data_IF_351838580016
#
_entry.id   IF_351838580016
#
_cell.length_a   1.000
_cell.length_b   1.000
_cell.length_c   1.000
_cell.angle_alpha   90.00
_cell.angle_beta   90.00
_cell.angle_gamma   90.00
#
_symmetry.space_group_name_H-M   'P 1'
#
loop_
_entity.id
_entity.type
_entity.pdbx_description
1 polymer ?
#
# COMPACT_ATOMS: atom_id res chain seq x y z
N UNK A 1 25.74 27.91 -8.36
CA UNK A 1 25.92 26.76 -7.05
C UNK A 1 24.81 27.17 -6.79
N UNK A 2 24.00 28.50 -6.26
CA UNK A 2 22.93 28.15 -5.20
C UNK A 2 21.81 27.26 -5.26
N UNK A 3 21.55 27.16 -7.03
CA UNK A 3 20.38 26.73 -7.59
C UNK A 3 20.78 25.07 -7.54
N UNK A 4 21.70 24.74 -7.72
CA UNK A 4 21.81 23.26 -7.35
C UNK A 4 22.17 23.13 -6.16
N UNK A 5 22.00 24.03 -4.95
CA UNK A 5 22.19 23.84 -3.44
C UNK A 5 20.77 23.84 -2.97
N UNK A 6 19.69 24.37 -3.51
CA UNK A 6 18.21 24.63 -3.38
C UNK A 6 17.86 23.50 -4.22
N UNK A 7 17.95 22.96 -4.93
CA UNK A 7 17.16 21.54 -5.87
C UNK A 7 17.89 20.46 -4.52
N UNK A 8 19.23 20.25 -4.01
CA UNK A 8 19.40 19.11 -3.41
C UNK A 8 18.70 19.14 -2.00
N UNK A 9 18.63 20.56 -1.62
CA UNK A 9 17.36 20.49 -0.05
C UNK A 9 16.16 19.96 -0.48
N UNK A 10 15.40 20.47 -1.57
CA UNK A 10 14.21 20.11 -1.78
C UNK A 10 14.17 18.63 -2.34
N UNK A 11 15.36 18.23 -2.56
CA UNK A 11 14.72 16.67 -2.47
C UNK A 11 14.37 15.49 -1.14
N UNK A 12 13.36 15.10 -1.47
CA UNK A 12 12.89 14.11 0.30
C UNK A 12 14.33 13.38 0.93
N UNK A 13 14.24 13.20 1.31
CA UNK A 13 14.85 12.34 2.18
C UNK A 13 14.51 10.51 2.17
N UNK A 14 15.85 9.90 1.65
CA UNK A 14 15.28 8.63 0.72
C UNK A 14 14.09 8.14 2.16
N UNK A 15 13.46 7.46 1.94
CA UNK A 15 12.70 6.43 2.99
C UNK A 15 13.56 4.93 2.87
N UNK A 16 14.62 4.55 4.17
CA UNK A 16 15.31 3.63 4.02
C UNK A 16 14.14 2.19 4.07
N UNK A 17 15.07 1.27 3.30
CA UNK A 17 14.06 -0.20 3.17
C UNK A 17 13.38 -0.67 4.77
N UNK A 18 14.23 -0.66 5.76
CA UNK A 18 13.62 -1.07 6.93
C UNK A 18 12.26 -0.42 7.23
N UNK A 19 12.15 1.17 7.27
CA UNK A 19 11.22 1.83 7.10
C UNK A 19 10.11 1.97 6.05
N UNK A 20 9.99 0.80 5.02
CA UNK A 20 9.46 0.93 4.17
C UNK A 20 8.52 -0.68 4.43
N UNK A 21 7.17 -0.62 4.62
CA UNK A 21 6.10 -2.00 4.68
C UNK A 21 6.35 -2.28 3.36
N UNK A 22 5.53 -3.83 3.54
CA UNK A 22 5.74 -4.13 1.73
C UNK A 22 5.01 -5.54 2.29
N UNK A 23 3.91 -5.24 1.37
CA UNK A 23 2.58 -5.71 1.08
C UNK A 23 2.83 -7.05 -0.19
N UNK A 24 2.87 -7.48 -0.36
CA UNK A 24 2.97 -9.16 -1.58
C UNK A 24 1.62 -8.88 -2.10
N UNK A 25 2.09 -8.51 -3.67
CA UNK A 25 1.73 -8.48 -4.79
C UNK A 25 1.17 -6.70 -4.73
N UNK A 26 1.80 -5.95 -4.46
CA UNK A 26 2.08 -4.65 -4.62
C UNK A 26 2.54 -4.63 -6.39
N UNK A 27 1.70 -3.09 -7.16
CA UNK A 27 1.60 -3.08 -8.24
C UNK A 27 2.87 -2.48 -8.55
N UNK A 28 3.57 -1.45 -7.73
CA UNK A 28 5.30 -1.21 -7.97
C UNK A 28 6.54 -2.29 -7.81
N UNK A 29 6.10 -2.78 -7.01
CA UNK A 29 6.83 -4.13 -6.90
C UNK A 29 7.47 -5.04 -8.34
N UNK A 30 8.46 -4.69 -9.33
CA UNK A 30 8.70 -5.92 -9.82
C UNK A 30 8.17 -7.36 -10.11
N UNK A 31 7.67 -7.82 -10.51
CA UNK A 31 6.85 -9.23 -10.85
C UNK A 31 7.91 -10.08 -10.60
N UNK A 32 9.25 -10.02 -11.84
CA UNK A 32 10.61 -11.14 -10.81
C UNK A 32 10.77 -11.03 -9.49
N UNK A 33 10.65 -10.31 -8.92
CA UNK A 33 10.61 -10.29 -7.39
C UNK A 33 9.79 -11.73 -6.82
N UNK A 34 7.88 -11.41 -7.07
CA UNK A 34 7.32 -11.96 -6.70
C UNK A 34 7.64 -13.62 -7.29
N UNK A 35 8.49 -13.81 -8.54
CA UNK A 35 8.70 -15.24 -9.46
C UNK A 35 9.63 -15.78 -8.83
N UNK A 36 10.70 -15.24 -7.97
CA UNK A 36 11.94 -15.49 -7.30
C UNK A 36 11.45 -15.86 -6.01
N UNK A 37 10.60 -15.36 -5.34
CA UNK A 37 9.99 -15.44 -4.01
C UNK A 37 9.06 -16.62 -4.13
N UNK A 38 8.18 -16.97 -5.19
CA UNK A 38 7.11 -17.82 -5.07
C UNK A 38 8.47 -19.32 -5.50
N UNK A 39 9.04 -19.07 -6.13
CA UNK A 39 9.88 -20.13 -6.25
C UNK A 39 10.60 -20.97 -5.83
N UNK A 40 11.29 -19.84 -5.05
CA UNK A 40 11.82 -20.25 -3.64
C UNK A 40 10.89 -21.11 -2.48
N UNK A 41 9.70 -20.51 -2.38
CA UNK A 41 9.05 -20.76 -1.54
C UNK A 41 8.35 -22.47 -1.63
N UNK A 42 8.15 -22.53 -3.28
CA UNK A 42 7.17 -23.90 -3.56
C UNK A 42 8.58 -24.66 -4.10
N UNK A 43 9.99 -24.73 -4.06
CA UNK A 43 10.87 -25.51 -4.57
C UNK A 43 10.95 -25.51 -5.99
N UNK A 44 10.20 -25.06 -6.65
CA UNK A 44 10.40 -25.32 -8.23
C UNK A 44 9.91 -23.35 -8.88
N UNK A 45 10.43 -23.67 -10.47
CA UNK A 45 10.49 -22.54 -11.32
C UNK A 45 9.06 -21.79 -11.06
N UNK A 46 8.63 -21.26 -10.46
CA UNK A 46 7.16 -20.75 -11.20
C UNK A 46 7.22 -19.16 -11.76
N UNK A 47 6.67 -19.32 -13.09
CA UNK A 47 6.40 -17.61 -13.53
C UNK A 47 5.15 -16.80 -13.32
N UNK A 48 5.27 -15.57 -13.11
CA UNK A 48 4.41 -14.23 -13.00
C UNK A 48 3.80 -13.92 -14.03
N UNK A 49 3.14 -13.52 -14.26
CA UNK A 49 3.13 -12.63 -15.88
C UNK A 49 1.37 -11.40 -14.94
N UNK A 50 1.40 -10.29 -14.51
CA UNK A 50 0.75 -9.33 -14.12
C UNK A 50 0.25 -8.30 -16.13
N UNK A 51 -1.02 -8.62 -16.03
CA UNK A 51 -1.71 -8.02 -16.67
C UNK A 51 -2.29 -6.84 -16.12
N UNK A 52 -1.81 -5.38 -16.62
CA UNK A 52 -2.72 -4.04 -16.10
C UNK A 52 -3.79 -3.65 -16.48
N UNK A 53 -4.14 -3.91 -17.80
CA UNK A 53 -5.65 -3.59 -18.11
C UNK A 53 -6.11 -3.91 -17.33
N UNK A 54 -6.37 -5.50 -16.73
CA UNK A 54 -7.08 -6.37 -16.16
C UNK A 54 -6.87 -6.67 -14.41
N UNK A 55 -5.74 -5.89 -14.23
CA UNK A 55 -5.17 -6.19 -12.71
C UNK A 55 -5.36 -7.69 -12.46
N UNK A 56 -4.85 -8.34 -13.22
CA UNK A 56 -4.66 -9.57 -13.08
C UNK A 56 -3.20 -10.81 -13.28
N UNK A 57 -2.96 -11.32 -12.42
CA UNK A 57 -2.03 -12.62 -12.14
C UNK A 57 -2.33 -14.20 -12.63
N UNK A 58 -1.71 -14.08 -13.76
CA UNK A 58 -1.25 -15.46 -14.01
C UNK A 58 -0.06 -16.48 -13.87
N UNK A 59 -0.23 -17.00 -13.47
CA UNK A 59 0.66 -18.13 -12.70
C UNK A 59 0.62 -19.44 -13.39
N UNK A 60 2.21 -19.69 -13.67
CA UNK A 60 2.65 -21.27 -13.92
C UNK A 60 3.87 -21.93 -13.61
N UNK A 61 3.85 -22.98 -12.88
CA UNK A 61 5.19 -23.30 -12.63
C UNK A 61 5.42 -24.62 -13.39
N UNK A 62 6.59 -25.00 -13.51
CA UNK A 62 7.45 -25.59 -14.04
C UNK A 62 7.36 -27.21 -13.81
N UNK A 63 6.92 -27.75 -12.14
CA UNK A 63 5.89 -28.60 -11.77
C UNK A 63 4.85 -28.22 -11.22
N UNK A 64 4.04 -28.31 -11.69
CA UNK A 64 2.08 -28.09 -10.85
C UNK A 64 2.26 -29.10 -9.55
N UNK A 65 2.88 -30.13 -10.09
CA UNK A 65 2.25 -31.07 -8.99
C UNK A 65 3.42 -31.57 -7.78
N UNK A 66 4.23 -30.67 -7.65
CA UNK A 66 5.33 -30.89 -6.87
C UNK A 66 4.84 -31.02 -4.96
N UNK A 67 5.23 -31.56 -4.07
CA UNK A 67 5.00 -32.04 -2.85
C UNK A 67 4.57 -30.32 -2.18
N UNK A 68 5.27 -29.47 -2.46
CA UNK A 68 4.90 -27.99 -1.56
C UNK A 68 3.46 -27.74 -2.27
N UNK A 69 3.56 -27.61 -3.82
CA UNK A 69 1.87 -26.81 -4.50
C UNK A 69 0.94 -27.68 -4.33
N UNK A 70 1.52 -29.08 -4.46
CA UNK A 70 0.13 -30.06 -4.60
C UNK A 70 -0.09 -30.53 -3.03
N UNK A 71 0.41 -30.79 -2.16
CA UNK A 71 -0.06 -31.21 -0.70
C UNK A 71 -0.06 -30.28 0.45
N UNK A 72 1.09 -29.22 0.46
CA UNK A 72 1.67 -28.55 1.85
C UNK A 72 1.07 -27.31 1.58
N UNK A 73 0.92 -26.70 0.53
CA UNK A 73 0.33 -24.98 0.79
C UNK A 73 -1.07 -25.40 -0.34
N UNK A 74 -2.18 -26.73 -0.02
CA UNK A 74 -2.90 -26.70 -0.45
C UNK A 74 -4.32 -27.06 0.54
N UNK A 75 -5.05 -26.34 0.08
CA UNK A 75 -6.48 -27.01 0.34
C UNK A 75 -7.59 -28.25 -0.04
N UNK A 76 -7.65 -28.97 0.61
CA UNK A 76 -8.83 -29.91 -0.19
C UNK A 76 -10.01 -29.88 0.37
N UNK A 77 -11.04 -28.61 -0.27
CA UNK A 77 -12.46 -28.61 -0.26
C UNK A 77 -13.21 -29.93 -1.02
N UNK A 78 -14.40 -29.87 -0.74
CA UNK A 78 -15.39 -30.96 -0.94
C UNK A 78 -15.81 -30.91 -2.57
N UNK A 79 -15.22 -29.52 -2.97
CA UNK A 79 -16.02 -29.55 -4.42
C UNK A 79 -14.75 -29.30 -5.13
N UNK A 80 -13.86 -29.34 -4.83
CA UNK A 80 -12.05 -28.93 -5.51
C UNK A 80 -10.90 -28.80 -5.05
N UNK A 81 -10.05 -29.12 -5.38
CA UNK A 81 -8.69 -28.56 -4.40
C UNK A 81 -8.40 -27.56 -4.83
N UNK A 82 -7.69 -26.23 -4.01
CA UNK A 82 -6.70 -25.19 -4.27
C UNK A 82 -5.95 -25.53 -3.78
N UNK A 83 -5.14 -25.55 -4.99
CA UNK A 83 -3.59 -25.71 -4.61
C UNK A 83 -2.25 -24.78 -4.20
N UNK A 84 -1.36 -24.68 -4.27
CA UNK A 84 -0.22 -23.76 -3.92
C UNK A 84 -0.57 -22.16 -4.29
N UNK A 85 -0.55 -23.03 -6.24
CA UNK A 85 -0.74 -21.62 -6.96
C UNK A 85 -2.18 -21.30 -7.48
N UNK A 86 -3.58 -21.94 -6.44
CA UNK A 86 -4.50 -21.00 -6.52
C UNK A 86 -4.07 -20.29 -5.30
N UNK A 87 -3.89 -20.62 -4.06
CA UNK A 87 -3.53 -19.58 -2.67
C UNK A 87 -3.00 -18.33 -3.24
N UNK A 88 -1.45 -18.97 -3.77
CA UNK A 88 -0.58 -17.85 -4.11
C UNK A 88 -0.86 -16.89 -4.87
N UNK A 89 -1.95 -16.66 -5.71
CA UNK A 89 -2.93 -15.80 -6.95
C UNK A 89 -3.67 -15.01 -6.03
N UNK A 90 -4.53 -15.86 -4.94
CA UNK A 90 -5.34 -15.53 -3.60
C UNK A 90 -4.30 -14.58 -2.91
N UNK A 91 -3.25 -14.64 -2.13
CA UNK A 91 -2.11 -13.88 -2.28
C UNK A 91 -1.67 -12.75 -2.22
N UNK A 92 -1.45 -12.59 -4.31
CA UNK A 92 -1.40 -11.43 -4.99
C UNK A 92 -2.41 -10.47 -4.69
N UNK A 93 -3.34 -10.85 -4.71
CA UNK A 93 -4.83 -10.02 -5.04
C UNK A 93 -4.95 -9.41 -3.71
N UNK A 94 -4.39 -10.29 -2.26
CA UNK A 94 -4.85 -10.02 -1.36
C UNK A 94 -6.38 -10.43 -0.74
N UNK A 95 -6.95 -11.40 -1.33
CA UNK A 95 -8.33 -12.16 -1.42
C UNK A 95 -8.12 -13.44 -0.69
N UNK A 96 -9.49 -14.00 -0.48
CA UNK A 96 -10.00 -15.48 0.28
C UNK A 96 -10.51 -16.60 -0.80
N UNK A 97 -10.15 -17.34 -1.22
CA UNK A 97 -11.17 -18.26 -1.78
C UNK A 97 -12.17 -18.56 -1.30
N UNK A 98 -13.50 -18.29 -1.99
CA UNK A 98 -14.90 -18.46 -1.46
C UNK A 98 -15.09 -20.26 -1.58
N UNK A 99 -14.90 -20.80 -0.51
CA UNK A 99 -14.91 -22.34 -0.43
C UNK A 99 -16.56 -23.10 0.31
N UNK A 100 -16.89 -23.88 -0.47
CA UNK A 100 -18.30 -24.12 0.00
C UNK A 100 -18.50 -25.72 0.39
N UNK A 101 -19.45 -26.41 0.65
CA UNK A 101 -19.52 -27.53 1.15
C UNK A 101 -20.98 -27.77 0.87
N UNK A 102 -21.81 -29.36 0.76
CA UNK A 102 -23.03 -29.90 0.45
C UNK A 102 -23.55 -30.03 1.94
N UNK A 103 -24.67 -29.56 2.86
CA UNK A 103 -25.16 -30.33 4.09
C UNK A 103 -26.67 -30.52 3.63
N UNK A 104 -26.88 -31.27 4.26
CA UNK A 104 -28.42 -31.83 4.00
C UNK A 104 -29.13 -31.10 5.19
N UNK A 105 -30.22 -30.33 4.60
CA UNK A 105 -30.69 -29.69 5.93
C UNK A 105 -32.72 -30.17 5.68
N UNK A 106 -32.98 -30.41 6.75
CA UNK A 106 -34.68 -30.57 7.06
C UNK A 106 -35.05 -29.02 6.87
N UNK A 107 -35.88 -28.94 5.36
CA UNK A 107 -36.97 -28.08 5.26
C UNK A 107 -37.96 -28.27 4.22
N UNK A 108 -39.16 -27.93 5.37
CA UNK A 108 -40.66 -28.27 5.07
C UNK A 108 -41.03 -29.88 5.37
N UNK A 109 -40.06 -30.57 6.07
CA UNK A 109 -40.44 -31.95 6.28
C UNK A 109 -39.70 -32.87 5.46
N UNK A 110 -38.60 -32.24 4.41
CA UNK A 110 -38.38 -33.09 3.02
C UNK A 110 -36.59 -32.93 3.38
N UNK A 111 -35.45 -33.89 3.20
CA UNK A 111 -34.53 -33.48 3.21
C UNK A 111 -33.81 -33.24 1.92
N UNK A 112 -33.30 -31.52 1.53
CA UNK A 112 -32.67 -31.09 0.88
C UNK A 112 -31.25 -30.98 0.66
N UNK A 113 -30.70 -31.20 -0.42
CA UNK A 113 -29.14 -30.37 -0.52
C UNK A 113 -28.99 -29.32 -0.47
N UNK A 114 -28.29 -28.55 0.72
CA UNK A 114 -27.81 -26.92 0.61
C UNK A 114 -26.16 -26.69 0.44
N UNK A 115 -26.01 -26.07 -0.03
CA UNK A 115 -24.37 -25.20 -0.26
C UNK A 115 -24.79 -24.48 1.03
N UNK A 116 -23.50 -24.55 1.96
CA UNK A 116 -23.28 -23.77 2.92
C UNK A 116 -21.82 -23.15 2.91
N UNK A 117 -21.53 -22.46 3.39
CA UNK A 117 -19.81 -21.78 3.66
C UNK A 117 -19.15 -22.76 4.22
N UNK A 118 -18.23 -23.64 4.07
CA UNK A 118 -17.14 -24.31 4.47
C UNK A 118 -15.91 -23.40 5.50
N UNK A 119 -16.37 -23.20 6.64
CA UNK A 119 -15.78 -22.19 7.55
C UNK A 119 -14.36 -22.39 7.72
N UNK A 120 -14.19 -24.17 7.97
CA UNK A 120 -13.03 -24.63 8.62
C UNK A 120 -11.88 -24.91 7.35
N UNK A 121 -12.39 -24.46 5.90
CA UNK A 121 -11.94 -25.00 5.14
C UNK A 121 -11.22 -23.47 4.50
N UNK A 122 -11.85 -22.34 4.66
CA UNK A 122 -11.62 -20.91 4.51
C UNK A 122 -10.97 -20.59 5.22
N UNK A 123 -10.77 -21.02 6.85
CA UNK A 123 -9.84 -20.91 7.80
C UNK A 123 -8.47 -21.17 7.41
N UNK A 124 -8.41 -22.51 6.70
CA UNK A 124 -7.54 -23.50 6.84
C UNK A 124 -6.49 -22.47 5.54
N UNK A 125 -7.51 -21.93 4.38
CA UNK A 125 -7.26 -21.12 3.25
C UNK A 125 -6.01 -19.92 3.50
N UNK A 126 -7.18 -19.45 4.68
CA UNK A 126 -6.46 -17.81 5.05
C UNK A 126 -5.43 -18.25 5.65
N UNK A 127 -5.28 -18.95 6.20
CA UNK A 127 -4.05 -19.38 7.25
C UNK A 127 -2.43 -19.52 6.35
N UNK A 128 -2.73 -20.72 5.32
CA UNK A 128 -1.87 -20.68 4.32
C UNK A 128 -1.76 -19.36 3.28
N UNK A 129 -2.55 -18.77 3.04
CA UNK A 129 -2.61 -17.05 2.65
C UNK A 129 -1.04 -16.16 3.37
N UNK A 130 -2.16 -16.70 4.40
CA UNK A 130 -1.33 -15.56 5.14
C UNK A 130 0.20 -15.73 5.30
N UNK A 131 0.69 -16.95 5.33
CA UNK A 131 1.77 -18.13 5.38
C UNK A 131 2.97 -17.11 4.38
N UNK A 132 2.20 -17.50 3.11
CA UNK A 132 2.73 -17.17 1.56
C UNK A 132 3.09 -15.13 2.13
N UNK A 133 2.33 -14.79 2.42
CA UNK A 133 2.60 -13.22 3.02
C UNK A 133 3.26 -12.59 3.36
N UNK A 134 3.59 -13.40 4.93
CA UNK A 134 4.42 -12.93 5.62
C UNK A 134 5.60 -13.16 5.33
N UNK A 135 5.89 -14.56 4.95
CA UNK A 135 7.19 -15.10 4.12
C UNK A 135 7.70 -14.22 3.57
N UNK A 136 6.89 -13.30 2.42
CA UNK A 136 7.64 -12.69 1.58
C UNK A 136 8.18 -11.39 1.82
N UNK A 137 7.94 -10.83 3.34
CA UNK A 137 8.02 -10.00 3.97
C UNK A 137 9.36 -10.13 4.63
N UNK A 138 9.37 -11.50 5.11
CA UNK A 138 10.55 -11.79 5.98
C UNK A 138 11.84 -12.77 4.62
N UNK A 139 12.01 -13.28 3.46
CA UNK A 139 11.75 -13.11 2.78
C UNK A 139 12.77 -12.19 2.02
N UNK A 140 12.21 -11.13 1.73
CA UNK A 140 12.68 -9.67 1.63
C UNK A 140 13.76 -9.27 2.45
N UNK A 141 13.67 -9.56 3.61
CA UNK A 141 14.58 -8.83 4.80
C UNK A 141 15.79 -9.76 4.28
N UNK A 142 15.92 -11.11 4.06
CA UNK A 142 17.16 -12.42 3.76
C UNK A 142 17.93 -11.47 2.64
N UNK A 143 17.02 -11.10 2.25
CA UNK A 143 17.94 -10.25 0.45
C UNK A 143 19.20 -9.16 0.85
N UNK A 144 20.57 -9.56 -0.05
CA UNK A 144 21.36 -8.94 -0.39
C UNK A 144 20.75 -7.22 -0.35
N UNK A 145 22.04 -6.59 0.55
CA UNK A 145 22.17 -4.78 0.88
C UNK A 145 21.67 -4.26 -0.42
N UNK A 146 22.14 -4.70 -1.44
CA UNK A 146 21.83 -4.50 -2.55
C UNK A 146 20.48 -4.68 -3.58
N UNK A 147 20.16 -5.24 -2.98
CA UNK A 147 18.81 -5.93 -3.43
C UNK A 147 17.94 -4.68 -2.61
N UNK A 148 17.79 -4.75 -0.95
CA UNK A 148 17.47 -3.95 -0.66
C UNK A 148 17.33 -2.39 -0.88
N UNK A 149 18.71 -1.92 -1.55
CA UNK A 149 18.94 -0.39 -1.80
C UNK A 149 17.88 -0.42 -2.58
N UNK A 150 17.87 -1.18 -3.96
CA UNK A 150 17.80 -1.11 -5.70
C UNK A 150 16.15 -0.43 -5.73
N UNK A 151 15.62 -1.53 -4.32
CA UNK A 151 13.95 -1.57 -3.97
C UNK A 151 13.32 -0.71 -3.52
N UNK A 152 14.30 0.10 -2.26
CA UNK A 152 13.79 0.97 -1.55
C UNK A 152 14.28 2.34 -2.72
N UNK A 153 14.96 2.03 -3.25
CA UNK A 153 15.33 3.27 -4.27
C UNK A 153 14.04 3.58 -5.44
N UNK A 154 13.67 2.39 -6.01
CA UNK A 154 12.44 2.03 -7.04
C UNK A 154 11.40 2.90 -5.95
N UNK A 155 10.96 2.39 -4.59
CA UNK A 155 9.82 3.01 -3.88
C UNK A 155 10.03 4.63 -4.16
N UNK A 156 11.23 4.89 -3.73
CA UNK A 156 11.59 6.67 -3.63
C UNK A 156 11.29 7.53 -4.88
N UNK A 157 11.89 6.84 -5.92
CA UNK A 157 11.33 7.23 -7.23
C UNK A 157 10.09 7.33 -7.60
N UNK A 158 9.35 6.39 -7.15
CA UNK A 158 7.69 6.22 -7.40
C UNK A 158 6.99 7.33 -6.64
N UNK A 159 7.33 7.10 -5.19
CA UNK A 159 6.47 7.44 -4.37
C UNK A 159 6.87 8.63 -3.39
N UNK A 160 8.18 9.25 -3.45
CA UNK A 160 8.92 9.96 -2.07
C UNK A 160 9.37 10.93 -3.19
N UNK A 161 8.68 11.52 -3.82
CA UNK A 161 9.25 12.47 -5.00
C UNK A 161 8.55 14.22 -4.58
N UNK A 162 7.56 14.04 -3.89
CA UNK A 162 6.92 15.28 -2.77
C UNK A 162 7.61 16.04 -1.80
N UNK A 163 8.11 16.85 -1.78
CA UNK A 163 8.40 17.75 -1.06
C UNK A 163 7.17 18.95 -0.74
N UNK A 164 6.77 19.22 0.49
CA UNK A 164 6.02 20.34 0.61
C UNK A 164 6.62 21.79 -0.09
N UNK A 165 6.14 22.41 -0.44
CA UNK A 165 6.88 23.96 -0.75
C UNK A 165 6.98 24.22 0.99
N UNK A 166 7.84 25.00 1.21
CA UNK A 166 7.71 25.43 2.11
C UNK A 166 7.35 27.61 1.97
N UNK A 167 6.58 27.61 2.30
CA UNK A 167 5.90 29.23 2.34
C UNK A 167 6.12 30.04 2.96
N UNK A 168 7.08 31.17 2.94
CA UNK A 168 7.33 32.64 3.74
C UNK A 168 6.76 33.07 3.51
N UNK A 169 5.20 33.74 4.32
CA UNK A 169 4.81 35.24 3.90
C UNK A 169 5.72 36.19 4.97
N UNK A 170 6.51 36.29 5.16
CA UNK A 170 7.62 37.43 5.50
C UNK A 170 7.17 38.40 5.35
N UNK A 171 7.69 38.49 4.16
CA UNK A 171 7.14 39.47 3.24
C UNK A 171 6.16 40.41 3.29
N UNK A 172 5.25 39.87 3.57
CA UNK A 172 3.35 40.49 3.23
C UNK A 172 3.41 41.41 4.73
N UNK A 173 3.00 42.55 4.25
CA UNK A 173 2.65 44.31 5.36
C UNK A 173 0.91 44.20 5.45
N UNK A 174 0.33 43.75 4.66
CA UNK A 174 -0.67 43.79 4.98
C UNK A 174 -1.99 44.75 5.32
N UNK A 175 -1.64 45.90 4.73
CA UNK A 175 -1.58 47.41 4.82
C UNK A 175 -3.07 47.69 4.90
N UNK A 176 -4.40 46.97 4.85
CA UNK A 176 -5.52 46.90 5.05
C UNK A 176 -6.24 46.53 5.86
N UNK A 177 -4.97 46.24 7.18
CA UNK A 177 -6.18 45.28 8.17
C UNK A 177 -5.54 46.26 9.32
N UNK A 178 -6.43 46.38 10.03
CA UNK A 178 -6.54 47.32 11.22
C UNK A 178 -5.97 46.74 12.31
N UNK A 179 -4.66 46.96 12.48
CA UNK A 179 -4.64 45.91 13.53
C UNK A 179 -4.52 46.48 15.12
N UNK A 180 -5.13 47.65 14.96
CA UNK A 180 -5.11 48.48 16.84
C UNK A 180 -6.82 47.83 16.87
N UNK A 181 -7.87 48.37 15.67
CA UNK A 181 -8.75 47.80 16.11
C UNK A 181 -8.76 46.05 16.65
N UNK A 182 -8.31 45.33 16.17
CA UNK A 182 -8.15 44.16 16.43
C UNK A 182 -6.86 43.62 17.71
N UNK A 183 -6.76 44.51 18.33
CA UNK A 183 -6.02 44.49 19.53
C UNK A 183 -4.21 43.69 19.30
N UNK A 184 -3.76 43.36 17.82
CA UNK A 184 -2.92 42.61 17.45
C UNK A 184 -1.51 43.04 17.01
N UNK A 185 -0.47 43.19 17.42
CA UNK A 185 0.54 43.84 17.13
C UNK A 185 1.19 43.51 15.63
N UNK A 186 1.19 42.14 14.82
CA UNK A 186 0.99 41.65 13.74
C UNK A 186 0.20 40.36 13.42
N UNK A 187 0.17 39.98 12.48
CA UNK A 187 0.21 38.49 12.44
C UNK A 187 1.06 37.74 13.00
N UNK A 188 0.50 36.15 13.08
CA UNK A 188 2.07 35.08 13.85
C UNK A 188 2.65 34.80 12.21
N UNK A 189 3.97 34.57 12.57
CA UNK A 189 4.77 34.03 11.14
C UNK A 189 3.74 33.14 10.16
N UNK A 190 3.27 31.70 10.99
CA UNK A 190 2.40 30.75 10.56
C UNK A 190 1.12 31.37 9.86
N UNK A 191 0.34 32.41 10.52
CA UNK A 191 -0.58 32.74 9.86
C UNK A 191 -0.14 33.87 8.19
N UNK A 192 0.69 34.67 8.26
CA UNK A 192 1.64 34.81 6.85
C UNK A 192 1.90 33.97 6.18
N UNK A 193 2.28 32.72 6.46
CA UNK A 193 3.12 31.87 5.82
C UNK A 193 1.68 31.09 5.18
N UNK A 194 0.31 30.65 5.59
CA UNK A 194 -0.81 29.63 5.27
C UNK A 194 -1.30 31.09 4.33
N UNK A 195 -1.64 32.41 4.61
CA UNK A 195 -1.73 32.99 3.62
C UNK A 195 -1.10 33.21 2.44
N UNK A 196 0.00 33.23 2.19
CA UNK A 196 0.89 33.15 1.00
C UNK A 196 0.90 31.96 0.52
N UNK A 197 0.60 30.86 1.16
CA UNK A 197 0.24 29.67 0.41
C UNK A 197 -0.95 29.31 -0.21
N UNK A 198 -2.02 30.42 0.56
CA UNK A 198 -3.33 30.19 -0.34
C UNK A 198 -3.36 31.63 -1.45
N UNK A 199 -2.64 32.55 -1.58
CA UNK A 199 -2.54 33.53 -2.56
C UNK A 199 -1.69 32.86 -4.13
N UNK A 200 -0.16 31.82 -3.47
CA UNK A 200 0.68 31.04 -4.52
C UNK A 200 -0.45 30.11 -5.13
N UNK A 201 -1.30 29.30 -4.49
CA UNK A 201 -2.01 28.11 -5.12
C UNK A 201 -3.41 28.24 -5.46
N UNK A 202 -4.01 29.72 -4.89
CA UNK A 202 -5.01 30.21 -5.85
C UNK A 202 -6.36 29.37 -5.09
N UNK A 203 -6.05 29.45 -3.77
CA UNK A 203 -6.80 28.62 -2.98
C UNK A 203 -6.48 27.56 -1.89
N UNK A 204 -6.58 26.98 -1.15
CA UNK A 204 -6.10 25.53 -0.51
C UNK A 204 -7.20 25.40 0.97
N UNK A 205 -6.55 24.15 1.70
CA UNK A 205 -7.06 23.74 3.05
C UNK A 205 -6.07 24.36 3.96
N UNK A 206 -6.48 24.88 4.90
CA UNK A 206 -5.81 25.33 6.04
C UNK A 206 -6.47 24.36 7.32
N UNK A 207 -5.44 23.71 7.79
CA UNK A 207 -5.63 22.99 9.05
C UNK A 207 -4.73 23.43 10.27
N UNK A 208 -4.96 24.68 10.45
CA UNK A 208 -4.77 25.03 11.81
C UNK A 208 -5.39 24.98 12.75
N UNK A 209 -4.67 24.72 14.17
CA UNK A 209 -5.63 24.40 15.66
C UNK A 209 -6.52 25.02 15.89
N UNK A 210 -7.76 25.11 16.48
CA UNK A 210 -8.89 26.20 17.29
C UNK A 210 -8.49 27.09 17.84
N UNK A 211 -8.98 28.35 17.85
CA UNK A 211 -8.39 29.43 18.15
C UNK A 211 -7.09 30.08 17.15
N UNK A 212 -6.60 28.79 16.83
CA UNK A 212 -4.75 29.73 15.64
C UNK A 212 -5.33 30.71 14.89
N UNK A 213 -6.08 31.71 14.91
CA UNK A 213 -6.74 32.34 13.90
C UNK A 213 -7.07 32.34 12.53
N UNK A 214 -7.39 30.97 12.18
CA UNK A 214 -8.48 30.59 10.49
C UNK A 214 -8.92 31.73 10.17
N UNK A 215 -10.10 32.78 10.85
CA UNK A 215 -10.83 33.11 10.49
C UNK A 215 -10.12 34.78 9.51
N UNK A 216 -8.66 35.14 10.45
CA UNK A 216 -7.91 36.30 10.30
C UNK A 216 -7.17 35.65 8.87
N UNK A 217 -6.64 34.61 8.77
CA UNK A 217 -6.51 33.75 7.38
C UNK A 217 -6.89 34.42 6.46
N UNK A 218 -8.28 33.83 6.71
CA UNK A 218 -9.20 34.03 5.12
C UNK A 218 -9.89 35.43 4.97
N UNK A 219 -9.64 36.01 6.13
CA UNK A 219 -9.94 37.80 5.77
C UNK A 219 -8.77 38.67 4.86
N UNK A 220 -7.39 37.82 5.11
CA UNK A 220 -6.36 38.47 4.38
C UNK A 220 -5.34 37.66 3.12
N UNK A 221 -6.15 36.56 3.09
CA UNK A 221 -5.76 36.11 1.78
C UNK A 221 -6.66 36.63 0.69
#
# INVERSE_FOLDING_TARGET
QETLNALREATPQPIAFDDLDFNFGERWIPVGIFESYASWLFETEVKISYQPDLDEFNLSARDPYNIKIFHEFAVNAESRRYTGLHLLKHALHNTIPDITKKVKKLVDGEIIEVKVRDGEKIQLANSKIDEIRSGFSDWLRDQSVEFKDRLADTYNRKFNCFVRPHYDGSHMDFPGLDRKGLGIEDLYPSQKDAIWMDILLGGGIIDHEVGGGKTLIMCCG
#
